data_IF_526441061095
#
_entry.id   IF_526441061095
#
_cell.length_a   1.000
_cell.length_b   1.000
_cell.length_c   1.000
_cell.angle_alpha   90.00
_cell.angle_beta   90.00
_cell.angle_gamma   90.00
#
_symmetry.space_group_name_H-M   'P 1'
#
loop_
_entity.id
_entity.type
_entity.pdbx_description
1 polymer ?
#
# COMPACT_ATOMS: atom_id res chain seq x y z
N UNK A 1 7.37 14.27 17.48
CA UNK A 1 7.26 12.95 16.73
C UNK A 1 8.20 13.22 15.62
N UNK A 2 9.33 12.49 15.45
CA UNK A 2 10.28 12.70 14.32
C UNK A 2 9.73 12.32 13.33
N UNK A 3 10.39 12.63 11.88
CA UNK A 3 10.06 12.78 10.89
C UNK A 3 10.18 10.97 10.40
N UNK A 4 10.85 10.08 10.82
CA UNK A 4 11.15 8.55 10.68
C UNK A 4 9.81 8.07 11.09
N UNK A 5 9.24 8.34 12.39
CA UNK A 5 8.21 7.57 12.90
C UNK A 5 7.03 8.22 11.77
N UNK A 6 6.68 9.00 11.85
CA UNK A 6 5.88 9.88 10.31
C UNK A 6 5.48 8.85 9.54
N UNK A 7 6.94 8.37 8.41
CA UNK A 7 6.74 7.39 7.57
C UNK A 7 6.68 5.77 8.27
N UNK A 8 7.17 5.77 9.20
CA UNK A 8 6.61 4.54 9.86
C UNK A 8 5.12 3.94 10.06
N UNK A 9 4.14 4.96 10.51
CA UNK A 9 2.58 5.37 10.33
C UNK A 9 2.01 5.07 9.11
N UNK A 10 2.77 5.42 8.51
CA UNK A 10 2.16 5.90 7.00
C UNK A 10 2.71 4.40 6.22
N UNK A 11 3.16 3.32 6.69
CA UNK A 11 3.65 2.17 6.12
C UNK A 11 2.84 1.20 6.90
N UNK A 12 2.98 1.58 8.20
CA UNK A 12 1.47 0.83 8.68
C UNK A 12 0.00 0.71 8.47
N UNK A 13 -0.23 2.59 7.96
CA UNK A 13 -1.78 2.41 7.53
C UNK A 13 -1.47 1.97 5.93
N UNK A 14 -0.53 2.18 5.43
CA UNK A 14 -0.78 1.87 4.14
C UNK A 14 -0.62 -0.35 4.42
N UNK A 15 -0.32 -1.00 5.46
CA UNK A 15 -0.45 -1.99 5.51
C UNK A 15 -1.69 -2.29 5.87
N UNK A 16 -2.33 -1.90 6.84
CA UNK A 16 -3.65 -1.70 7.36
C UNK A 16 -4.92 -1.50 6.48
N UNK A 17 -4.48 -0.89 5.32
CA UNK A 17 -5.52 -0.47 4.03
C UNK A 17 -5.91 -1.29 3.44
N UNK A 18 -4.77 -1.98 2.98
CA UNK A 18 -4.43 -3.41 2.29
C UNK A 18 -4.98 -4.42 3.02
N UNK A 19 -5.15 -4.50 4.49
CA UNK A 19 -5.55 -5.90 5.16
C UNK A 19 -7.38 -5.81 5.09
N UNK A 20 -8.06 -4.40 5.07
CA UNK A 20 -9.28 -3.99 4.47
C UNK A 20 -9.89 -4.49 3.38
N UNK A 21 -8.92 -4.59 2.90
CA UNK A 21 -8.98 -5.20 1.26
C UNK A 21 -9.85 -6.27 0.86
N UNK A 22 -8.52 -7.23 2.32
CA UNK A 22 -9.02 -8.83 2.12
C UNK A 22 -9.91 -9.65 2.34
N UNK A 23 -11.36 -8.71 3.54
CA UNK A 23 -12.42 -9.16 3.26
C UNK A 23 -13.23 -9.01 2.60
N UNK A 24 -13.21 -7.47 1.89
CA UNK A 24 -13.68 -6.79 0.44
C UNK A 24 -14.00 -8.04 -0.56
N UNK A 25 -12.62 -8.73 -0.68
CA UNK A 25 -12.49 -9.47 -2.04
C UNK A 25 -12.83 -11.05 -1.55
N UNK A 26 -13.16 -11.54 -0.06
CA UNK A 26 -13.67 -12.87 -0.15
C UNK A 26 -14.50 -13.31 -1.28
N UNK A 27 -14.36 -14.35 -1.93
CA UNK A 27 -15.35 -14.96 -3.06
C UNK A 27 -16.79 -15.29 -2.76
N UNK A 28 -17.41 -14.48 -1.69
CA UNK A 28 -18.88 -15.14 -1.06
C UNK A 28 -19.80 -14.58 -1.35
N UNK A 29 -19.81 -13.60 -2.24
CA UNK A 29 -20.99 -12.61 -2.45
C UNK A 29 -21.63 -11.67 -4.02
N UNK A 30 -21.51 -12.31 -4.73
CA UNK A 30 -21.54 -11.93 -6.32
C UNK A 30 -23.07 -10.32 -6.18
N UNK A 31 -22.50 -9.43 -5.28
CA UNK A 31 -23.88 -8.31 -4.79
C UNK A 31 -22.62 -7.36 -5.24
N UNK A 32 -23.52 -6.36 -6.25
CA UNK A 32 -23.14 -5.48 -7.29
C UNK A 32 -22.81 -3.97 -6.29
N UNK A 33 -22.94 -3.80 -4.99
CA UNK A 33 -22.24 -3.43 -4.30
C UNK A 33 -21.00 -3.44 -3.82
N UNK A 34 -20.48 -5.07 -3.12
CA UNK A 34 -19.10 -5.71 -3.27
C UNK A 34 -18.46 -5.45 -4.56
N UNK A 35 -18.90 -5.22 -5.50
CA UNK A 35 -18.06 -5.08 -6.53
C UNK A 35 -17.55 -4.16 -7.25
N UNK A 36 -18.07 -3.13 -6.70
CA UNK A 36 -18.66 -1.37 -6.59
C UNK A 36 -17.36 -1.17 -5.50
N UNK A 37 -17.37 -1.37 -4.52
CA UNK A 37 -16.61 -1.34 -3.48
C UNK A 37 -14.73 -2.07 -3.47
N UNK A 38 -15.08 -2.60 -3.70
CA UNK A 38 -13.46 -3.81 -4.67
C UNK A 38 -13.38 -2.87 -5.80
N UNK A 39 -13.68 -2.35 -7.18
CA UNK A 39 -13.18 -1.60 -7.49
C UNK A 39 -12.56 -0.39 -7.22
N UNK A 40 -13.53 0.92 -6.61
CA UNK A 40 -13.37 1.69 -5.46
C UNK A 40 -11.90 1.41 -4.61
N UNK A 41 -12.12 0.31 -3.84
CA UNK A 41 -10.64 -0.26 -2.92
C UNK A 41 -9.42 -0.41 -3.87
N UNK A 42 -9.89 -1.19 -5.16
CA UNK A 42 -8.55 -1.01 -6.02
C UNK A 42 -7.79 -0.05 -6.69
N UNK A 43 -8.38 1.07 -7.32
CA UNK A 43 -8.40 2.19 -7.98
C UNK A 43 -7.66 2.75 -6.55
N UNK A 44 -7.86 3.28 -5.44
CA UNK A 44 -7.67 3.70 -4.34
C UNK A 44 -6.39 2.80 -4.07
N UNK A 45 -5.84 1.82 -3.82
CA UNK A 45 -4.55 1.23 -3.46
C UNK A 45 -3.93 1.14 -4.91
N UNK A 46 -4.16 0.90 -6.16
CA UNK A 46 -2.99 1.69 -7.27
C UNK A 46 -2.91 3.26 -6.44
N UNK A 47 -3.70 4.23 -6.63
CA UNK A 47 -3.23 5.97 -6.69
C UNK A 47 -2.02 6.00 -4.93
N UNK A 48 -2.37 5.20 -3.93
CA UNK A 48 -1.25 4.88 -2.95
C UNK A 48 -0.04 4.79 -3.49
N UNK A 49 -0.08 3.67 -3.98
CA UNK A 49 1.04 2.54 -4.72
C UNK A 49 1.72 3.94 -5.59
N UNK A 50 1.22 4.54 -6.61
CA UNK A 50 1.85 5.80 -7.23
C UNK A 50 2.32 6.66 -6.40
N UNK A 51 1.62 7.48 -5.88
CA UNK A 51 2.09 8.77 -4.48
C UNK A 51 3.08 7.92 -4.07
N UNK A 52 3.21 6.80 -3.72
CA UNK A 52 4.44 6.53 -2.82
C UNK A 52 6.10 6.30 -3.31
N UNK A 53 6.03 5.70 -4.84
CA UNK A 53 6.40 5.78 -6.14
C UNK A 53 7.22 7.15 -6.02
N UNK A 54 6.18 7.85 -6.76
CA UNK A 54 6.38 9.46 -6.65
C UNK A 54 7.11 9.94 -5.74
N UNK A 55 6.92 9.74 -4.78
CA UNK A 55 7.56 10.74 -3.79
C UNK A 55 8.76 9.78 -2.71
N UNK A 56 9.10 8.36 -3.39
CA UNK A 56 9.95 7.84 -2.63
C UNK A 56 11.41 8.29 -2.27
N UNK A 57 12.27 9.66 -2.92
CA UNK A 57 13.47 10.22 -2.82
C UNK A 57 12.85 10.75 -1.41
N UNK A 58 11.66 11.55 -1.30
CA UNK A 58 11.43 12.77 -0.27
C UNK A 58 11.01 12.30 0.54
N UNK A 59 10.76 10.53 0.93
CA UNK A 59 10.03 9.44 2.02
C UNK A 59 11.53 9.26 2.15
N UNK A 60 12.52 8.74 1.62
CA UNK A 60 13.70 8.04 1.58
C UNK A 60 14.80 9.66 2.60
N UNK A 61 14.27 10.64 2.09
CA UNK A 61 15.29 11.75 2.85
C UNK A 61 15.29 12.37 4.12
N UNK A 62 13.26 12.06 4.40
CA UNK A 62 12.08 12.05 5.38
C UNK A 62 12.88 11.28 6.93
N UNK A 63 13.18 9.61 6.13
CA UNK A 63 13.84 9.13 7.14
C UNK A 63 14.95 8.82 7.13
N UNK A 64 16.13 10.07 6.76
CA UNK A 64 17.39 10.01 7.14
C UNK A 64 18.60 9.62 7.37
N UNK A 65 18.11 8.19 6.38
CA UNK A 65 19.31 6.89 7.27
C UNK A 65 20.64 7.58 7.32
N UNK A 66 21.40 7.23 8.68
CA UNK A 66 22.75 7.98 9.16
C UNK A 66 23.87 6.69 8.39
N UNK A 67 23.15 5.52 8.28
CA UNK A 67 24.38 4.25 7.54
C UNK A 67 23.40 3.76 6.26
N UNK A 68 24.22 2.32 5.38
CA UNK A 68 23.30 1.47 4.59
C UNK A 68 22.40 0.43 5.23
N UNK A 69 22.53 0.24 6.21
CA UNK A 69 21.56 -0.58 7.44
C UNK A 69 20.27 -0.39 7.43
N UNK A 70 20.26 1.58 7.46
CA UNK A 70 19.23 2.23 7.77
C UNK A 70 18.12 2.18 6.57
N UNK A 71 19.43 2.71 5.21
CA UNK A 71 18.59 2.74 4.00
C UNK A 71 17.64 1.25 3.49
N UNK A 72 18.67 0.51 4.01
CA UNK A 72 18.21 -0.93 3.39
C UNK A 72 17.09 -1.09 4.02
N UNK A 73 16.34 -1.38 5.28
CA UNK A 73 15.56 -1.08 6.34
C UNK A 73 14.49 -0.29 5.65
N UNK A 74 14.23 0.68 5.62
CA UNK A 74 13.42 1.55 4.61
C UNK A 74 13.21 1.34 2.83
N UNK A 75 13.97 0.55 2.80
CA UNK A 75 13.79 -0.14 1.32
C UNK A 75 12.77 -1.22 1.23
N UNK A 76 13.68 -2.06 2.31
CA UNK A 76 12.71 -2.93 2.11
C UNK A 76 11.11 -3.21 3.07
N UNK A 77 10.87 -2.23 3.88
CA UNK A 77 9.29 -1.60 4.52
C UNK A 77 8.95 -0.77 2.99
N UNK A 78 9.36 -0.16 2.15
CA UNK A 78 8.81 0.56 0.87
C UNK A 78 8.56 -0.52 0.28
N UNK A 79 9.46 -1.35 -0.16
CA UNK A 79 9.25 -2.40 -0.91
C UNK A 79 7.76 -3.19 -0.82
N UNK A 80 8.13 -3.69 0.47
CA UNK A 80 6.91 -4.74 1.30
C UNK A 80 5.41 -4.10 1.17
N UNK A 81 5.17 -2.79 1.43
CA UNK A 81 4.59 -1.85 1.29
C UNK A 81 3.91 -1.96 -0.15
N UNK A 82 4.62 -1.38 -0.83
CA UNK A 82 4.13 -1.41 -2.34
C UNK A 82 3.74 -2.71 -3.03
N UNK A 83 4.02 -3.70 -3.06
CA UNK A 83 4.61 -5.17 -3.41
C UNK A 83 2.66 -5.75 -3.07
N UNK A 84 2.86 -5.40 -1.68
CA UNK A 84 1.64 -5.80 -0.90
C UNK A 84 0.21 -5.19 -1.80
N UNK A 85 0.05 -3.58 -1.52
CA UNK A 85 -0.90 -3.15 -2.10
C UNK A 85 -1.23 -3.74 -3.60
N UNK A 86 0.22 -3.75 -4.52
CA UNK A 86 -0.17 -4.02 -5.71
C UNK A 86 -1.05 -5.14 -5.92
N UNK A 87 -0.29 -6.54 -4.98
CA UNK A 87 -1.04 -7.87 -5.17
C UNK A 87 -2.51 -7.15 -4.89
N UNK A 88 -2.75 -6.66 -3.60
CA UNK A 88 -4.01 -6.64 -3.61
C UNK A 88 -4.93 -5.65 -4.51
N UNK A 89 -4.48 -4.84 -5.08
CA UNK A 89 -4.95 -3.74 -6.04
C UNK A 89 -5.39 -4.89 -7.48
N UNK A 90 -3.85 -5.84 -7.82
CA UNK A 90 -4.46 -6.50 -9.19
C UNK A 90 -5.41 -7.63 -8.38
N UNK A 91 -5.34 -8.24 -7.48
CA UNK A 91 -6.87 -9.11 -7.06
C UNK A 91 -8.42 -8.61 -7.50
N UNK A 92 -8.41 -7.45 -7.46
CA UNK A 92 -9.40 -6.46 -7.68
C UNK A 92 -9.73 -6.56 -9.77
N UNK A 93 -8.75 -6.23 -10.29
CA UNK A 93 -9.14 -6.75 -11.77
C UNK A 93 -9.64 -8.32 -12.22
N UNK A 94 -9.07 -8.87 -11.96
CA UNK A 94 -9.17 -10.76 -12.18
C UNK A 94 -10.50 -11.22 -12.25
N UNK A 95 -11.38 -10.13 -11.49
CA UNK A 95 -12.80 -10.87 -11.13
C UNK A 95 -13.46 -9.35 -12.59
N UNK A 96 -12.82 -8.71 -12.68
CA UNK A 96 -13.91 -7.55 -14.04
C UNK A 96 -13.12 -8.42 -15.14
N UNK A 97 -12.48 -9.20 -15.36
CA UNK A 97 -12.22 -10.31 -16.90
C UNK A 97 -13.09 -11.32 -16.66
#
# INVERSE_FOLDING_TARGET
MTNRNKIRILFICCFLYGLVGVPIKAPLSTSTEKMFFSAVFSVSAFLIVIVLILNYKKLLSYWHPKNKQQEMTFLKHFTFSVGFLMTIASYGLVWIL
#
